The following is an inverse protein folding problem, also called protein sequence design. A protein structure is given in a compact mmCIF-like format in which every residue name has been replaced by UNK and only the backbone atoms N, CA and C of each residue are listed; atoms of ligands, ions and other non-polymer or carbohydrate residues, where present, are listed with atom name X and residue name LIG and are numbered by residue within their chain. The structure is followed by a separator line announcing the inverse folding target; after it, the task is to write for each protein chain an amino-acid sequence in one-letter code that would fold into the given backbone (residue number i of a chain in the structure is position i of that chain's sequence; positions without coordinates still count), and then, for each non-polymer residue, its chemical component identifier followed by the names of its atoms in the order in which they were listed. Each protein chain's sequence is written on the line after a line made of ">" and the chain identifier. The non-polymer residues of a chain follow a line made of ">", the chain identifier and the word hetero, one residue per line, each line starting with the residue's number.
data_IF_639126365481
#
_entry.id   IF_639126365481
#
_cell.length_a   1.000
_cell.length_b   1.000
_cell.length_c   1.000
_cell.angle_alpha   90.00
_cell.angle_beta   90.00
_cell.angle_gamma   90.00
#
_symmetry.space_group_name_H-M   'P 1'
#
loop_
_entity.id
_entity.type
_entity.pdbx_description
1 polymer ?
#
# COMPACT_ATOMS: atom_id res chain seq x y z
N UNK A 1 0.79 10.37 -22.90
CA UNK A 1 1.32 9.73 -21.97
C UNK A 1 0.50 10.04 -20.82
N UNK A 2 -0.29 8.81 -19.98
CA UNK A 2 -0.95 9.33 -19.04
C UNK A 2 -1.97 8.24 -17.97
N UNK A 3 -1.54 7.21 -19.02
CA UNK A 3 -2.43 6.09 -18.43
C UNK A 3 -2.22 5.39 -16.88
N UNK A 4 -1.32 5.66 -16.34
CA UNK A 4 -1.02 4.77 -14.93
C UNK A 4 -0.82 5.75 -13.59
N UNK A 5 -1.37 5.59 -12.61
CA UNK A 5 -1.32 6.19 -11.70
C UNK A 5 -0.11 5.65 -10.53
N UNK A 6 1.29 6.24 -10.27
CA UNK A 6 2.22 5.86 -9.03
C UNK A 6 1.78 6.09 -7.54
N UNK A 7 1.83 5.67 -6.95
CA UNK A 7 1.88 5.71 -5.70
C UNK A 7 2.89 5.22 -4.51
N UNK A 8 3.69 6.17 -4.02
CA UNK A 8 4.63 5.94 -3.33
C UNK A 8 3.98 6.35 -1.86
N UNK A 9 4.74 5.16 -0.47
CA UNK A 9 4.39 5.49 0.58
C UNK A 9 5.65 5.15 1.63
N UNK A 10 5.55 5.85 2.71
CA UNK A 10 6.43 5.43 3.93
C UNK A 10 5.91 5.51 4.64
N UNK A 11 6.35 4.74 5.81
CA UNK A 11 5.70 4.97 7.27
C UNK A 11 7.12 5.03 8.47
N UNK A 12 6.48 5.48 9.77
CA UNK A 12 7.50 5.71 10.67
C UNK A 12 8.03 3.83 11.13
N UNK A 13 8.77 3.64 12.03
CA UNK A 13 10.06 2.92 12.55
C UNK A 13 8.34 2.19 13.23
N UNK A 14 7.78 2.58 14.23
CA UNK A 14 6.81 2.40 15.03
C UNK A 14 5.91 2.08 14.54
N UNK A 15 4.80 2.62 13.17
CA UNK A 15 4.09 2.08 12.31
C UNK A 15 4.36 0.09 11.90
N UNK A 16 5.82 0.51 11.03
CA UNK A 16 6.43 -0.96 10.68
C UNK A 16 6.92 -2.12 11.75
N UNK A 17 6.83 -1.28 13.13
CA UNK A 17 6.66 -2.46 14.42
C UNK A 17 5.85 -2.95 14.60
N UNK A 18 4.44 -2.24 14.60
CA UNK A 18 3.25 -2.37 14.62
C UNK A 18 2.49 -3.43 13.80
N UNK A 19 3.21 -3.79 12.78
CA UNK A 19 2.74 -4.70 11.65
C UNK A 19 2.36 -4.24 10.41
N UNK A 20 2.26 -2.92 10.36
CA UNK A 20 2.56 -2.34 9.10
C UNK A 20 3.36 -3.08 8.05
N UNK A 21 3.35 -3.48 6.76
CA UNK A 21 3.81 -4.14 5.79
C UNK A 21 3.64 -3.33 4.73
N UNK A 22 4.23 -1.86 3.97
CA UNK A 22 3.86 -0.97 3.19
C UNK A 22 4.15 -1.96 1.82
N UNK A 23 5.25 -3.08 1.54
CA UNK A 23 5.44 -3.73 0.48
C UNK A 23 4.14 -4.37 0.29
N UNK A 24 3.87 -5.66 0.67
CA UNK A 24 3.07 -6.19 0.94
C UNK A 24 1.47 -5.85 0.59
N UNK A 25 1.07 -4.40 1.14
CA UNK A 25 -0.19 -3.80 0.89
C UNK A 25 -0.19 -3.30 -0.26
N UNK A 26 0.75 -2.44 -1.03
CA UNK A 26 0.93 -1.49 -2.48
C UNK A 26 1.43 -2.76 -3.37
N UNK A 27 1.63 -4.11 -2.75
CA UNK A 27 2.28 -5.00 -3.75
C UNK A 27 0.44 -5.85 -4.21
N UNK A 28 -0.42 -6.15 -2.80
CA UNK A 28 -2.06 -6.56 -3.54
C UNK A 28 -2.46 -5.75 -3.64
N UNK A 29 -2.48 -4.36 -3.69
CA UNK A 29 -3.60 -2.75 -4.22
C UNK A 29 -3.21 -3.07 -5.71
N UNK A 30 -1.58 -2.98 -6.10
CA UNK A 30 -1.50 -2.92 -7.46
C UNK A 30 -1.99 -3.78 -8.33
N UNK A 31 -1.98 -5.63 -7.46
CA UNK A 31 -2.65 -6.47 -8.39
C UNK A 31 -3.83 -6.28 -8.17
N UNK A 32 -5.00 -5.66 -7.70
CA UNK A 32 -6.22 -5.55 -7.95
C UNK A 32 -6.82 -4.10 -9.15
N UNK A 33 -5.59 -3.48 -9.41
CA UNK A 33 -5.65 -2.96 -10.17
C UNK A 33 -4.82 -2.74 -11.61
N UNK A 34 -4.65 -3.82 -11.80
CA UNK A 34 -3.65 -4.73 -12.44
C UNK A 34 -2.87 -3.80 -12.64
N UNK A 35 -2.00 -4.09 -12.03
CA UNK A 35 -0.53 -3.24 -11.81
C UNK A 35 0.45 -4.05 -10.79
N UNK A 36 1.82 -3.55 -10.59
CA UNK A 36 2.61 -3.96 -9.78
C UNK A 36 3.01 -3.11 -8.77
N UNK A 37 3.66 -3.49 -7.81
CA UNK A 37 4.18 -2.73 -6.37
C UNK A 37 4.70 -3.86 -5.73
N UNK A 38 5.79 -3.40 -4.56
CA UNK A 38 6.89 -3.57 -3.96
C UNK A 38 7.46 -2.63 -3.26
N UNK A 39 8.57 -2.98 -2.04
CA UNK A 39 9.57 -2.55 -1.84
C UNK A 39 9.79 -2.98 -0.52
N UNK A 40 10.22 -2.15 0.47
CA UNK A 40 10.68 -2.76 1.50
C UNK A 40 9.34 -2.12 2.89
N UNK A 41 9.44 -3.14 3.88
CA UNK A 41 8.04 -3.10 4.96
C UNK A 41 7.49 -1.57 5.73
N UNK A 42 8.71 -0.16 5.49
CA UNK A 42 8.49 0.91 5.49
C UNK A 42 8.82 2.11 4.50
N UNK A 43 8.73 1.75 3.34
CA UNK A 43 8.87 2.13 1.96
C UNK A 43 8.38 1.15 0.78
N UNK A 44 7.51 2.08 0.10
CA UNK A 44 7.01 1.00 -1.01
C UNK A 44 6.57 1.87 -1.58
N UNK A 45 6.40 1.02 -3.33
CA UNK A 45 5.73 1.94 -4.54
C UNK A 45 4.90 1.33 -5.42
N UNK A 46 3.74 1.87 -5.75
CA UNK A 46 3.13 0.72 -6.72
C UNK A 46 2.69 1.53 -7.99
N UNK A 47 2.42 1.18 -9.11
CA UNK A 47 1.87 1.45 -10.20
C UNK A 47 0.90 0.66 -11.07
N UNK A 48 -0.33 1.49 -11.15
CA UNK A 48 -1.65 0.39 -11.75
C UNK A 48 -1.96 1.45 -13.01
N UNK A 49 -3.14 0.60 -13.41
CA UNK A 49 -3.98 1.72 -14.64
C UNK A 49 -5.71 1.90 -13.99
N UNK A 50 -6.33 3.75 -14.04
CA UNK A 50 -7.36 3.46 -13.55
C UNK A 50 -7.45 4.74 -13.08
N UNK A 51 -8.97 4.72 -11.99
CA UNK A 51 -8.36 6.17 -11.55
C UNK A 51 -7.84 6.65 -10.14
N UNK A 52 -6.96 7.54 -9.97
CA UNK A 52 -6.21 7.82 -8.65
C UNK A 52 -6.61 7.84 -7.74
N UNK A 53 -8.25 8.39 -7.50
CA UNK A 53 -8.86 8.20 -6.53
C UNK A 53 -9.06 7.20 -6.14
N UNK A 54 -9.84 6.40 -6.63
CA UNK A 54 -10.18 5.19 -6.21
C UNK A 54 -8.93 4.71 -5.84
N UNK A 55 -7.86 4.03 -6.55
CA UNK A 55 -6.29 3.33 -5.97
C UNK A 55 -6.06 3.83 -4.88
N UNK A 56 -6.18 5.13 -4.49
CA UNK A 56 -5.35 5.81 -2.85
C UNK A 56 -6.46 5.45 -2.28
N UNK A 57 -7.91 5.79 -2.33
CA UNK A 57 -8.70 5.31 -1.38
C UNK A 57 -7.92 3.90 -1.15
N UNK A 58 -8.48 2.72 -1.80
CA UNK A 58 -7.99 1.58 -1.36
C UNK A 58 -6.63 1.47 -0.82
N UNK A 59 -5.67 1.87 -1.16
CA UNK A 59 -4.61 1.71 -0.12
C UNK A 59 -4.28 2.31 0.94
N UNK A 60 -5.45 3.24 1.04
CA UNK A 60 -5.42 4.08 2.70
C UNK A 60 -6.04 3.10 3.44
N UNK A 61 -7.30 2.50 2.88
CA UNK A 61 -8.09 1.16 3.34
C UNK A 61 -7.47 0.58 4.66
N UNK A 62 -6.83 -0.40 3.23
CA UNK A 62 -5.79 -1.58 3.69
C UNK A 62 -5.04 -1.13 4.87
N UNK A 63 -3.91 0.14 4.65
CA UNK A 63 -2.90 0.64 5.52
C UNK A 63 -3.71 0.51 6.60
N UNK A 64 -4.82 1.29 6.88
CA UNK A 64 -5.96 1.21 8.64
C UNK A 64 -6.51 0.57 8.52
N UNK A 65 -6.75 -0.91 8.16
CA UNK A 65 -6.84 -2.03 8.15
C UNK A 65 -5.39 -2.92 9.10
N UNK A 66 -4.37 -3.03 8.39
CA UNK A 66 -3.13 -3.26 9.04
C UNK A 66 -2.91 -2.99 10.82
N UNK A 67 -3.20 -1.55 10.51
CA UNK A 67 -2.43 -1.04 11.94
C UNK A 67 -3.57 -1.55 13.00
N UNK A 68 -4.82 -1.80 12.68
CA UNK A 68 -6.18 -2.13 14.12
C UNK A 68 -5.92 -3.25 14.27
N UNK A 69 -4.89 -3.96 13.26
CA UNK A 69 -4.97 -5.38 14.43
C UNK A 69 -4.27 -6.07 15.37
N UNK A 70 -4.75 -6.30 16.34
CA UNK A 70 -3.38 -6.71 17.47
C UNK A 70 -2.85 -8.05 17.29
N UNK A 71 -2.11 -8.05 17.99
CA UNK A 71 -1.51 -9.13 17.91
C UNK A 71 -2.27 -10.47 18.76
N UNK A 72 -2.40 -11.51 18.56
CA UNK A 72 -3.15 -12.44 19.09
C UNK A 72 -2.01 -12.94 20.31
N UNK A 73 -2.10 -12.30 21.39
CA UNK A 73 -0.64 -13.04 22.27
C UNK A 73 -0.79 -14.76 22.90
#
# INVERSE_FOLDING_TARGET
>A
HGGKVRISGRSSREAARRGLNLAEVLSRTAKEFGGEGGGHRSAAAMEAAGDPAAILDACRKKVASSLLWEPQL
#
